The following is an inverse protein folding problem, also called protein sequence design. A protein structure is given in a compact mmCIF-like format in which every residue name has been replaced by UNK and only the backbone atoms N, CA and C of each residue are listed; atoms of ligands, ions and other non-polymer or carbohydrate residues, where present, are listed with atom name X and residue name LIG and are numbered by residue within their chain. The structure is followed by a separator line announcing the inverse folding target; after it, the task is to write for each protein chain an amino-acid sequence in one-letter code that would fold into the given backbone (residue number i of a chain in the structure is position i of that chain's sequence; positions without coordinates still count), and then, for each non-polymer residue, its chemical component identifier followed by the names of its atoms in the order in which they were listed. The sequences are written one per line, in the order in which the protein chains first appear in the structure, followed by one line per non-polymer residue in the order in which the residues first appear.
data_IF_288047940364
#
_entry.id   IF_288047940364
#
_cell.length_a   1.000
_cell.length_b   1.000
_cell.length_c   1.000
_cell.angle_alpha   90.00
_cell.angle_beta   90.00
_cell.angle_gamma   90.00
#
_symmetry.space_group_name_H-M   'P 1'
#
loop_
_entity.id
_entity.type
_entity.pdbx_description
1 polymer ?
#
# COMPACT_ATOMS: atom_id res chain seq x y z
N UNK A 1 -8.57 21.38 14.55
CA UNK A 1 -7.56 20.78 14.97
C UNK A 1 -6.93 19.37 14.23
N UNK A 2 -5.75 20.43 13.35
CA UNK A 2 -4.75 19.47 12.39
C UNK A 2 -4.02 18.52 12.80
N UNK A 3 -4.48 17.17 13.18
CA UNK A 3 -3.98 16.05 13.77
C UNK A 3 -2.40 15.31 13.10
N UNK A 4 -2.61 16.10 12.00
CA UNK A 4 -1.46 16.13 11.08
C UNK A 4 -0.12 16.97 11.03
N UNK A 5 -0.44 17.85 11.79
CA UNK A 5 0.59 19.20 11.64
C UNK A 5 2.00 18.67 11.95
N UNK A 6 2.01 17.94 13.06
CA UNK A 6 3.22 17.27 13.65
C UNK A 6 3.61 16.20 12.92
N UNK A 7 2.79 15.84 11.84
CA UNK A 7 3.68 15.01 10.90
C UNK A 7 5.13 14.79 9.76
N UNK A 8 6.39 14.36 11.01
CA UNK A 8 7.74 14.44 10.23
C UNK A 8 7.51 13.19 9.23
N UNK A 9 8.62 13.18 8.13
CA UNK A 9 9.13 11.80 7.23
C UNK A 9 8.83 10.81 7.97
N UNK A 10 9.49 10.25 9.12
CA UNK A 10 9.68 9.38 10.11
C UNK A 10 8.19 9.05 10.43
N UNK A 11 7.24 9.64 10.84
CA UNK A 11 6.17 9.58 11.32
C UNK A 11 5.05 8.88 10.14
N UNK A 12 4.91 9.25 9.09
CA UNK A 12 4.19 9.09 7.97
C UNK A 12 4.59 7.80 7.17
N UNK A 13 6.08 7.40 7.37
CA UNK A 13 6.89 5.90 7.20
C UNK A 13 6.48 5.07 8.01
N UNK A 14 6.02 5.49 9.63
CA UNK A 14 5.47 4.25 10.36
C UNK A 14 3.96 4.64 10.17
N UNK A 15 3.32 5.25 10.14
CA UNK A 15 1.70 5.30 9.49
C UNK A 15 1.75 3.87 8.53
N UNK A 16 2.61 4.41 7.36
CA UNK A 16 2.32 3.02 6.16
C UNK A 16 2.41 1.81 6.55
N UNK A 17 3.33 1.67 7.59
CA UNK A 17 3.84 0.10 8.29
C UNK A 17 2.84 0.04 9.32
N UNK A 18 2.36 0.54 10.39
CA UNK A 18 0.91 0.43 11.25
C UNK A 18 -0.12 0.49 9.97
N UNK A 19 -0.39 0.88 9.67
CA UNK A 19 -1.77 0.56 8.53
C UNK A 19 -1.41 -1.31 7.86
N UNK A 20 -0.37 -1.25 7.24
CA UNK A 20 -0.24 -2.59 6.68
C UNK A 20 -0.23 -3.56 7.95
N UNK A 21 0.21 -3.58 8.66
CA UNK A 21 0.13 -4.43 10.19
C UNK A 21 -1.04 -4.64 10.59
N UNK A 22 -1.93 -3.45 10.61
CA UNK A 22 -3.52 -3.84 11.20
C UNK A 22 -4.22 -4.11 10.26
N UNK A 23 -3.52 -4.25 8.70
CA UNK A 23 -4.49 -4.77 7.82
C UNK A 23 -4.58 -6.24 7.88
N UNK A 24 -3.08 -6.60 8.02
CA UNK A 24 -2.70 -7.95 8.03
C UNK A 24 -3.14 -8.64 9.38
N UNK A 25 -2.90 -8.29 10.58
CA UNK A 25 -3.58 -8.55 11.36
C UNK A 25 -5.06 -8.49 11.51
N UNK A 26 -6.30 -7.64 10.88
CA UNK A 26 -7.51 -8.22 10.86
C UNK A 26 -8.01 -9.05 9.90
N UNK A 27 -6.74 -9.47 8.96
CA UNK A 27 -7.55 -10.82 8.32
C UNK A 27 -6.76 -11.75 8.76
N UNK A 28 -5.97 -12.13 9.55
CA UNK A 28 -5.69 -12.88 10.10
C UNK A 28 -6.07 -13.72 11.06
N UNK A 29 -7.21 -11.84 12.18
CA UNK A 29 -7.51 -12.52 12.91
C UNK A 29 -8.99 -13.07 13.05
N UNK A 30 -9.89 -12.55 11.49
CA UNK A 30 -10.95 -13.05 10.39
C UNK A 30 -10.91 -14.47 10.18
N UNK A 31 -9.65 -14.84 9.16
CA UNK A 31 -9.28 -16.05 8.42
C UNK A 31 -8.34 -16.94 9.57
N UNK A 32 -8.06 -17.22 10.64
CA UNK A 32 -7.11 -17.39 10.98
C UNK A 32 -6.30 -18.66 10.61
N UNK A 33 -6.67 -19.56 9.84
CA UNK A 33 -6.38 -20.40 8.84
C UNK A 33 -5.63 -20.09 7.30
N UNK A 34 -5.68 -18.76 7.38
CA UNK A 34 -5.21 -18.74 6.17
C UNK A 34 -3.89 -16.97 5.91
N UNK A 35 -3.04 -17.45 6.81
CA UNK A 35 -1.65 -16.28 6.73
C UNK A 35 -1.56 -15.77 5.41
N UNK A 36 -1.66 -16.75 4.01
CA UNK A 36 -1.26 -16.18 2.68
C UNK A 36 -2.60 -15.26 2.60
N UNK A 37 -3.43 -15.08 2.90
CA UNK A 37 -4.45 -13.62 2.36
C UNK A 37 -3.73 -12.82 3.05
N UNK A 38 -3.65 -13.02 4.39
CA UNK A 38 -3.55 -11.91 5.48
C UNK A 38 -1.62 -11.12 5.01
N UNK A 39 -1.09 -11.62 4.40
CA UNK A 39 0.37 -11.96 3.79
C UNK A 39 -0.33 -10.72 2.55
N UNK A 40 -0.86 -10.98 1.76
CA UNK A 40 -1.37 -10.61 0.81
C UNK A 40 -2.06 -8.86 0.99
N UNK A 41 -2.94 -8.82 1.93
CA UNK A 41 -3.72 -7.85 2.63
C UNK A 41 -2.88 -6.56 2.97
N UNK A 42 -1.87 -7.37 3.97
CA UNK A 42 -0.62 -6.61 4.14
C UNK A 42 -0.09 -5.87 3.20
N UNK A 43 0.46 -6.29 2.28
CA UNK A 43 0.95 -5.83 0.79
C UNK A 43 0.68 -5.26 -0.09
N UNK A 44 -0.65 -5.45 0.15
CA UNK A 44 -1.70 -4.46 -0.68
C UNK A 44 -1.84 -3.22 -0.17
N UNK A 45 -2.31 -3.19 0.90
CA UNK A 45 -2.32 -1.72 1.41
C UNK A 45 -1.08 -1.20 1.73
N UNK A 46 0.01 -1.93 2.06
CA UNK A 46 1.03 -1.04 2.22
C UNK A 46 1.46 -0.30 1.01
N UNK A 47 1.49 -0.42 -0.28
CA UNK A 47 1.18 -0.21 -1.63
C UNK A 47 0.39 1.02 -1.60
N UNK A 48 -0.58 0.68 -0.84
CA UNK A 48 -1.77 1.56 -1.61
C UNK A 48 -1.29 3.08 -0.62
N UNK A 49 -0.95 3.24 1.06
CA UNK A 49 -0.42 3.84 1.15
C UNK A 49 0.76 4.78 1.18
N UNK A 50 1.44 3.75 0.71
CA UNK A 50 2.98 4.52 0.20
C UNK A 50 2.63 5.32 -1.02
N UNK A 51 1.88 5.16 -1.94
CA UNK A 51 1.52 6.09 -2.87
C UNK A 51 0.95 6.72 -2.56
N UNK A 52 -0.40 7.12 -1.51
CA UNK A 52 -1.13 8.28 -1.17
C UNK A 52 0.11 9.03 -0.24
N UNK A 53 1.10 8.47 0.61
CA UNK A 53 2.10 9.51 1.56
C UNK A 53 2.74 9.92 0.06
N UNK A 54 2.96 9.18 -1.11
CA UNK A 54 4.24 9.95 -1.93
C UNK A 54 3.34 11.24 -2.58
N UNK A 55 1.71 10.79 -2.98
CA UNK A 55 0.58 12.20 -3.15
C UNK A 55 0.93 13.07 -2.28
N UNK A 56 0.73 13.02 -0.95
CA UNK A 56 0.52 13.96 0.41
C UNK A 56 1.39 15.08 -0.42
N UNK A 57 2.76 14.13 0.29
CA UNK A 57 4.19 15.13 -0.10
C UNK A 57 4.06 15.91 -0.92
N UNK A 58 3.48 15.17 -2.27
CA UNK A 58 3.57 16.52 -3.79
C UNK A 58 2.80 17.46 -3.21
N UNK A 59 1.66 16.98 -2.94
CA UNK A 59 0.64 18.32 -2.48
C UNK A 59 0.33 19.23 -1.00
N UNK A 60 1.85 19.08 -0.60
CA UNK A 60 2.23 20.17 0.92
C UNK A 60 3.54 20.35 0.66
N UNK A 61 4.13 20.39 -0.73
CA UNK A 61 5.63 21.11 -1.74
C UNK A 61 6.48 22.39 -0.23
N UNK A 62 5.30 23.22 -0.38
CA UNK A 62 5.65 24.70 0.40
C UNK A 62 6.04 24.68 1.74
N UNK A 63 5.39 23.30 2.39
CA UNK A 63 5.58 23.26 4.06
C UNK A 63 7.10 22.88 4.35
N UNK A 64 8.14 24.04 5.03
CA UNK A 64 9.15 23.24 5.31
C UNK A 64 9.71 22.09 5.74
N UNK A 65 8.70 21.10 6.41
CA UNK A 65 9.05 19.73 6.79
C UNK A 65 9.18 18.72 5.55
N UNK A 66 9.10 19.22 4.26
CA UNK A 66 9.18 18.58 3.17
C UNK A 66 10.87 18.72 2.53
N UNK A 67 11.69 19.79 2.78
CA UNK A 67 12.39 20.17 2.38
C UNK A 67 12.61 21.24 2.28
N UNK A 68 11.79 22.33 2.47
CA UNK A 68 11.56 23.60 2.33
C UNK A 68 12.76 24.97 3.08
N UNK A 69 13.27 23.92 3.82
CA UNK A 69 13.91 25.23 5.23
C UNK A 69 15.40 24.73 4.82
N UNK A 70 15.49 23.17 3.49
CA UNK A 70 17.02 22.78 3.55
C UNK A 70 17.83 23.74 2.53
N UNK A 71 17.56 24.38 2.22
CA UNK A 71 18.25 25.47 1.17
C UNK A 71 17.37 27.33 1.74
N UNK A 72 18.62 27.79 2.08
CA UNK A 72 18.73 29.18 2.21
C UNK A 72 17.77 30.19 1.42
N UNK A 73 16.42 30.26 1.60
CA UNK A 73 15.65 30.93 0.70
C UNK A 73 16.26 32.14 -0.06
N UNK A 74 15.83 32.59 -1.93
CA UNK A 74 16.28 33.57 -1.95
C UNK A 74 15.36 34.65 -1.83
N UNK A 75 16.19 35.90 -1.16
CA UNK A 75 15.58 36.85 -0.58
C UNK A 75 16.05 38.14 -1.96
N UNK A 76 15.52 38.09 -2.34
CA UNK A 76 15.17 39.49 -3.38
C UNK A 76 15.98 40.62 -2.61
N UNK A 77 17.10 41.45 -3.19
CA UNK A 77 17.39 43.11 -2.74
C UNK A 77 16.17 43.93 -3.31
N UNK A 78 16.00 44.49 -2.35
CA UNK A 78 15.04 45.44 -2.37
C UNK A 78 15.55 46.53 -3.38
N UNK A 79 15.04 47.06 -4.43
CA UNK A 79 15.35 47.63 -5.56
C UNK A 79 14.78 49.33 -5.44
N UNK A 80 13.53 49.55 -4.74
CA UNK A 80 12.80 50.38 -4.58
C UNK A 80 13.31 51.52 -3.60
N UNK A 81 14.22 50.77 -1.89
CA UNK A 81 15.03 51.80 -1.42
C UNK A 81 15.96 52.87 -1.81
N UNK A 82 16.09 53.45 -3.32
CA UNK A 82 17.47 54.21 -3.68
C UNK A 82 16.30 55.13 -4.08
N UNK A 83 16.89 56.73 -3.42
CA UNK A 83 16.39 57.44 -2.95
C UNK A 83 16.11 58.42 -4.27
N UNK A 84 16.01 57.82 -5.64
CA UNK A 84 15.50 59.19 -6.78
C UNK A 84 15.39 58.24 -7.93
N UNK A 85 15.00 57.09 -8.21
CA UNK A 85 14.81 55.56 -8.87
C UNK A 85 14.05 54.67 -8.56
N UNK A 86 13.49 54.80 -7.26
CA UNK A 86 12.62 53.51 -6.42
C UNK A 86 11.47 53.40 -7.37
N UNK A 87 10.40 54.48 -7.87
CA UNK A 87 9.12 54.54 -7.87
C UNK A 87 9.13 53.80 -9.89
N UNK A 88 10.67 53.87 -10.50
CA UNK A 88 10.52 53.12 -11.89
C UNK A 88 10.99 51.86 -11.57
N UNK A 89 12.25 51.75 -10.70
CA UNK A 89 12.33 50.03 -10.39
C UNK A 89 11.62 48.89 -9.47
N UNK A 90 10.06 49.61 -8.94
CA UNK A 90 8.97 49.00 -8.94
C UNK A 90 8.72 48.29 -9.47
N UNK A 91 8.33 47.74 -10.75
CA UNK A 91 7.71 46.89 -11.37
C UNK A 91 9.12 46.19 -11.88
N UNK A 92 10.40 46.45 -11.78
CA UNK A 92 12.05 45.36 -11.51
C UNK A 92 11.89 44.79 -10.09
N UNK A 93 11.20 45.12 -9.08
CA UNK A 93 11.33 44.64 -8.02
C UNK A 93 10.14 43.82 -8.09
N UNK A 94 8.62 43.83 -8.58
CA UNK A 94 8.16 43.11 -8.29
C UNK A 94 8.29 41.59 -9.87
N UNK A 95 9.27 42.00 -10.22
CA UNK A 95 9.28 41.26 -11.32
C UNK A 95 10.72 40.18 -10.73
N UNK A 96 11.88 40.79 -9.64
CA UNK A 96 12.65 39.93 -9.27
C UNK A 96 11.82 39.52 -7.80
N UNK A 97 10.94 39.77 -7.45
CA UNK A 97 9.95 39.20 -6.21
C UNK A 97 9.40 37.33 -6.71
N UNK A 98 8.70 38.24 -8.15
CA UNK A 98 8.38 37.07 -8.76
C UNK A 98 9.37 36.09 -9.17
N UNK A 99 10.50 36.03 -9.97
CA UNK A 99 11.31 34.90 -9.92
C UNK A 99 12.21 34.65 -8.99
N UNK A 100 12.27 35.13 -7.72
CA UNK A 100 12.72 34.50 -6.88
C UNK A 100 11.71 33.88 -5.93
N UNK A 101 10.29 34.18 -6.21
CA UNK A 101 9.47 33.17 -5.75
C UNK A 101 9.57 31.83 -6.22
N UNK A 102 9.45 31.78 -7.48
CA UNK A 102 9.45 30.90 -8.68
C UNK A 102 10.84 30.08 -8.59
N UNK A 103 12.06 30.27 -8.14
CA UNK A 103 13.26 29.81 -7.78
C UNK A 103 12.89 29.29 -6.25
N UNK A 104 12.17 29.74 -5.65
CA UNK A 104 12.28 29.12 -4.04
C UNK A 104 10.89 28.21 -4.50
N UNK A 105 9.94 28.02 -5.07
CA UNK A 105 9.50 26.75 -5.40
C UNK A 105 10.03 25.64 -5.73
N UNK A 106 10.47 25.82 -7.13
CA UNK A 106 11.42 25.08 -8.07
C UNK A 106 12.40 24.42 -6.72
N UNK A 107 13.19 25.25 -5.82
CA UNK A 107 14.30 24.31 -4.67
C UNK A 107 13.24 23.46 -3.79
N UNK A 108 11.88 23.89 -3.82
CA UNK A 108 11.14 23.53 -2.82
C UNK A 108 10.36 22.11 -3.61
N UNK A 109 10.36 21.94 -4.30
CA UNK A 109 9.91 20.94 -5.54
C UNK A 109 11.07 20.05 -5.47
N UNK A 110 12.06 20.48 -5.79
CA UNK A 110 13.64 19.77 -5.98
C UNK A 110 13.56 19.07 -4.88
N UNK A 111 13.89 19.96 -3.53
CA UNK A 111 13.90 19.24 -1.65
C UNK A 111 13.02 17.90 -1.47
N UNK A 112 11.60 18.29 -2.25
CA UNK A 112 10.67 17.25 -1.81
C UNK A 112 10.51 16.16 -2.68
N UNK A 113 11.28 16.10 -3.95
CA UNK A 113 10.75 15.60 -4.87
C UNK A 113 11.67 13.60 -4.52
N UNK A 114 12.79 13.73 -4.10
CA UNK A 114 13.54 12.90 -3.55
C UNK A 114 12.94 12.08 -2.36
N UNK A 115 11.95 12.47 -1.56
CA UNK A 115 11.41 12.42 -0.70
C UNK A 115 9.95 11.71 -0.84
N UNK A 116 9.29 12.21 -1.82
CA UNK A 116 8.21 11.09 -2.87
C UNK A 116 8.94 10.24 -3.23
N UNK A 117 9.96 10.30 -3.95
CA UNK A 117 10.11 8.74 -4.96
C UNK A 117 10.93 8.02 -3.87
N UNK A 118 11.21 8.18 -2.82
CA UNK A 118 10.98 7.28 -1.17
C UNK A 118 10.08 6.20 -1.33
N UNK A 119 8.94 6.79 -1.27
CA UNK A 119 7.60 6.20 -1.02
C UNK A 119 6.69 5.58 -2.30
N UNK A 120 7.18 5.77 -3.84
CA UNK A 120 6.60 5.55 -4.56
C UNK A 120 8.08 4.26 -4.84
N UNK A 121 9.57 4.36 -4.44
CA UNK A 121 9.88 3.13 -4.31
C UNK A 121 9.86 2.14 -3.48
N UNK A 122 9.38 2.44 -2.62
CA UNK A 122 8.56 1.50 -1.97
C UNK A 122 7.41 0.60 -1.68
N UNK A 123 6.62 1.97 -2.92
CA UNK A 123 5.25 0.93 -3.48
C UNK A 123 5.96 -0.12 -4.53
N UNK A 124 6.64 0.57 -5.02
CA UNK A 124 7.53 -0.17 -6.46
C UNK A 124 7.96 -1.63 -5.86
N UNK A 125 8.73 -1.79 -4.78
CA UNK A 125 9.24 -2.47 -4.30
C UNK A 125 7.95 -3.53 -3.51
N UNK A 126 6.80 -2.89 -2.77
CA UNK A 126 5.86 -3.89 -2.30
C UNK A 126 5.38 -4.48 -3.65
N UNK A 127 5.06 -3.93 -4.50
CA UNK A 127 4.28 -4.44 -5.61
C UNK A 127 5.63 -5.74 -6.59
N UNK A 128 6.67 -5.43 -6.43
CA UNK A 128 7.43 -6.36 -7.18
C UNK A 128 7.59 -7.97 -5.58
N UNK A 129 7.35 -7.50 -4.45
CA UNK A 129 6.69 -8.46 -3.38
C UNK A 129 5.40 -9.35 -3.98
N UNK A 130 3.88 -8.63 -4.36
CA UNK A 130 3.50 -9.05 -4.18
C UNK A 130 3.14 -9.99 -5.46
N UNK A 131 3.87 -10.47 -6.55
CA UNK A 131 4.22 -11.31 -7.32
C UNK A 131 4.23 -12.67 -6.47
N UNK A 132 5.44 -12.53 -6.00
CA UNK A 132 5.90 -13.99 -5.30
C UNK A 132 5.20 -14.29 -4.38
N UNK A 133 4.56 -13.42 -3.29
CA UNK A 133 3.17 -13.85 -2.12
C UNK A 133 2.03 -14.29 -2.78
N UNK A 134 1.48 -13.46 -4.05
CA UNK A 134 0.35 -14.03 -4.55
C UNK A 134 0.66 -15.83 -5.01
N UNK A 135 1.63 -15.55 -5.98
CA UNK A 135 2.14 -17.38 -6.37
C UNK A 135 2.14 -18.26 -5.47
N UNK A 136 2.54 -17.91 -3.65
CA UNK A 136 2.75 -18.66 -3.02
C UNK A 136 1.53 -18.92 -1.93
N UNK A 137 0.42 -18.11 -1.97
CA UNK A 137 -0.77 -18.02 -1.92
C UNK A 137 -1.61 -19.43 -2.46
N UNK A 138 -1.67 -18.64 -3.79
CA UNK A 138 -2.02 -20.03 -4.99
C UNK A 138 -1.55 -21.33 -5.17
N UNK A 139 -0.01 -21.62 -5.13
CA UNK A 139 0.39 -22.58 -4.56
C UNK A 139 -0.23 -23.63 -3.01
N UNK A 140 -0.54 -22.63 -1.96
CA UNK A 140 -0.75 -23.46 -0.80
C UNK A 140 -2.40 -23.56 -1.20
N UNK A 141 -2.90 -22.91 -1.82
CA UNK A 141 -4.80 -23.31 -2.13
C UNK A 141 -4.98 -24.19 -2.77
N UNK A 142 -4.26 -24.26 -4.18
CA UNK A 142 -3.63 -25.17 -4.89
C UNK A 142 -3.78 -26.67 -4.18
N UNK A 143 -2.72 -26.28 -3.55
CA UNK A 143 -2.52 -27.45 -2.54
C UNK A 143 -3.33 -28.05 -2.04
N UNK A 144 -3.59 -27.61 -1.01
CA UNK A 144 -5.60 -27.47 0.00
C UNK A 144 -6.53 -28.13 -1.03
N UNK A 145 -6.38 -27.87 -1.83
CA UNK A 145 -7.75 -28.15 -3.23
C UNK A 145 -8.04 -29.18 -3.05
N UNK A 146 -6.65 -29.80 -3.96
CA UNK A 146 -5.99 -31.43 -4.06
C UNK A 146 -6.76 -31.90 -2.78
N UNK A 147 -5.48 -31.86 -1.71
CA UNK A 147 -6.10 -33.00 -0.36
C UNK A 147 -7.67 -32.93 -0.54
N UNK A 148 -8.53 -32.01 -0.39
CA UNK A 148 -9.94 -32.16 -0.01
C UNK A 148 -10.59 -32.75 -0.87
N UNK A 149 -10.06 -32.76 -2.59
CA UNK A 149 -10.66 -33.65 -3.51
C UNK A 149 -10.29 -35.35 -3.81
N UNK A 150 -8.68 -35.12 -3.25
CA UNK A 150 -8.96 -36.29 -2.80
C UNK A 150 -9.30 -37.73 -1.47
N UNK A 151 -9.17 -36.59 -0.33
CA UNK A 151 -10.38 -37.23 0.37
C UNK A 151 -11.91 -37.22 0.20
N UNK A 152 -12.74 -36.32 -0.49
CA UNK A 152 -13.68 -36.48 -1.36
C UNK A 152 -14.15 -38.10 -2.08
N UNK A 153 -13.19 -37.93 -2.62
CA UNK A 153 -13.26 -39.57 -3.69
C UNK A 153 -12.47 -40.46 -2.91
N UNK A 154 -12.15 -40.43 -1.98
CA UNK A 154 -11.69 -41.78 -1.24
C UNK A 154 -12.90 -42.24 0.12
N UNK A 155 -13.76 -41.02 0.34
CA UNK A 155 -15.01 -41.09 1.29
C UNK A 155 -15.93 -41.57 0.37
N UNK A 156 -16.55 -41.21 -1.47
CA UNK A 156 -17.05 -41.83 -2.12
C UNK A 156 -17.01 -43.04 -2.70
N UNK A 157 -15.78 -43.59 -2.90
CA UNK A 157 -15.48 -44.56 -2.83
C UNK A 157 -15.61 -45.85 -1.64
N UNK A 158 -15.41 -45.43 -0.77
CA UNK A 158 -15.80 -46.14 0.84
C UNK A 158 -17.63 -46.34 0.62
N UNK A 159 -18.30 -45.67 0.32
CA UNK A 159 -19.43 -45.14 0.39
C UNK A 159 -20.10 -46.27 -0.60
N UNK A 160 -19.34 -46.39 -2.05
CA UNK A 160 -19.90 -46.94 -3.07
C UNK A 160 -19.37 -48.93 -2.82
N UNK A 161 -18.63 -48.72 -1.99
CA UNK A 161 -18.23 -50.04 -1.13
C UNK A 161 -19.28 -50.79 -0.58
N UNK A 162 -19.62 -49.84 0.65
CA UNK A 162 -20.84 -50.05 1.49
C UNK A 162 -21.58 -50.19 0.78
N UNK A 163 -22.10 -49.72 -0.64
CA UNK A 163 -23.20 -50.12 -0.57
C UNK A 163 -23.55 -51.34 -1.30
N UNK A 164 -22.14 -51.78 -2.03
CA UNK A 164 -21.88 -52.96 -2.60
C UNK A 164 -22.13 -54.02 -2.02
N UNK A 165 -21.10 -54.00 -0.50
CA UNK A 165 -21.93 -55.13 0.32
C UNK A 165 -22.99 -55.13 1.32
N UNK A 166 -23.64 -54.10 1.40
CA UNK A 166 -24.98 -54.04 1.55
C UNK A 166 -25.86 -54.69 0.58
N UNK A 167 -25.73 -54.44 -0.78
CA UNK A 167 -26.41 -55.21 -1.70
C UNK A 167 -26.19 -56.41 -1.99
N UNK A 168 -24.89 -56.92 -1.58
CA UNK A 168 -24.61 -58.37 -1.74
C UNK A 168 -25.35 -58.62 -0.55
N UNK A 169 -25.17 -58.41 1.17
CA UNK A 169 -25.59 -58.90 2.19
C UNK A 169 -27.42 -58.81 2.10
N UNK A 170 -28.09 -57.90 1.29
CA UNK A 170 -29.29 -57.96 1.06
C UNK A 170 -30.13 -59.01 0.28
N UNK A 171 -29.26 -59.13 -0.76
CA UNK A 171 -29.35 -60.56 -1.76
C UNK A 171 -29.17 -61.94 -1.01
N UNK A 172 -28.35 -62.20 0.15
CA UNK A 172 -27.57 -63.14 0.86
C UNK A 172 -29.04 -63.79 1.73
N UNK A 173 -29.37 -62.48 2.51
CA UNK A 173 -30.99 -62.79 3.60
C UNK A 173 -32.18 -62.84 2.80
N UNK A 174 -32.08 -63.11 0.94
CA UNK A 174 -33.62 -63.08 0.69
C UNK A 174 -34.09 -61.76 0.92
N UNK A 175 -34.03 -60.79 1.43
CA UNK A 175 -34.32 -59.34 1.50
C UNK A 175 -34.80 -59.00 -0.03
N UNK A 176 -35.76 -59.76 -0.77
CA UNK A 176 -36.51 -59.51 -1.84
C UNK A 176 -37.21 -58.16 -1.36
N UNK A 177 -36.73 -57.00 -2.48
CA UNK A 177 -37.14 -55.58 -1.79
C UNK A 177 -39.11 -55.55 -2.64
N UNK A 178 -39.65 -55.68 -1.64
CA UNK A 178 -40.92 -55.11 -1.63
C UNK A 178 -41.11 -53.61 -1.74
N UNK A 179 -41.87 -53.39 -2.55
CA UNK A 179 -41.95 -51.93 -3.61
C UNK A 179 -40.93 -51.73 -5.10
#
# INVERSE_FOLDING_TARGET
MDILAGVNREWLAALTWLAALCAGVAVLLWRRRRPDLAALAAVVVFAAVNVGAGIYVLDHLADGRWGGDAHSRLDPPSLSGAPVVGQFLQPLDAAMADLAGRANDFIDFQAALPVALGFFAAAGWALAVLVPVGLWAAAVQAREGRRRKAEAAAVQHEVEKLRAELDAVKRHVGYRDIF
#
